data_IF_547388819466
#
_entry.id   IF_547388819466
#
_cell.length_a   1.000
_cell.length_b   1.000
_cell.length_c   1.000
_cell.angle_alpha   90.00
_cell.angle_beta   90.00
_cell.angle_gamma   90.00
#
_symmetry.space_group_name_H-M   'P 1'
#
loop_
_entity.id
_entity.type
_entity.pdbx_description
1 polymer ?
#
# COMPACT_ATOMS: atom_id res chain seq x y z
N UNK A 1 -2.29 -20.35 -21.19
CA UNK A 1 -2.71 -18.99 -21.23
C UNK A 1 -3.73 -18.78 -19.73
N UNK A 2 -4.94 -19.30 -19.64
CA UNK A 2 -5.24 -18.80 -18.00
C UNK A 2 -4.79 -18.93 -16.75
N UNK A 3 -3.36 -19.49 -16.67
CA UNK A 3 -2.87 -19.70 -15.20
C UNK A 3 -2.18 -18.58 -14.98
N UNK A 4 -1.86 -18.30 -16.42
CA UNK A 4 -0.93 -16.85 -15.92
C UNK A 4 -1.29 -16.05 -16.01
N UNK A 5 -2.29 -15.75 -16.54
CA UNK A 5 -3.51 -14.67 -16.26
C UNK A 5 -4.28 -14.61 -14.75
N UNK A 6 -4.13 -15.57 -14.48
CA UNK A 6 -4.65 -15.76 -12.92
C UNK A 6 -3.46 -15.23 -12.05
N UNK A 7 -2.23 -15.75 -11.92
CA UNK A 7 -1.17 -15.33 -11.30
C UNK A 7 -1.15 -13.31 -11.80
N UNK A 8 -0.88 -13.54 -12.99
CA UNK A 8 -0.86 -11.81 -13.28
C UNK A 8 -1.87 -10.76 -12.43
N UNK A 9 -2.97 -11.44 -12.51
CA UNK A 9 -4.09 -10.71 -11.96
C UNK A 9 -4.59 -10.83 -10.61
N UNK A 10 -3.75 -11.84 -9.40
CA UNK A 10 -3.42 -11.56 -7.85
C UNK A 10 -2.07 -10.46 -7.72
N UNK A 11 -1.23 -10.64 -8.76
CA UNK A 11 -0.15 -9.54 -8.53
C UNK A 11 -0.33 -8.53 -8.88
N UNK A 12 -1.34 -8.13 -9.85
CA UNK A 12 -2.09 -6.61 -9.94
C UNK A 12 -3.02 -6.21 -8.44
N UNK A 13 -3.81 -7.20 -8.26
CA UNK A 13 -4.27 -6.87 -7.60
C UNK A 13 -3.64 -6.53 -5.96
N UNK A 14 -2.72 -7.18 -5.76
CA UNK A 14 -1.64 -6.68 -4.60
C UNK A 14 -1.03 -5.64 -4.82
N UNK A 15 -0.56 -5.33 -6.29
CA UNK A 15 0.08 -3.89 -6.53
C UNK A 15 -1.23 -2.51 -6.64
N UNK A 16 -2.14 -3.23 -6.91
CA UNK A 16 -3.21 -2.24 -6.97
C UNK A 16 -3.01 -1.83 -5.31
N UNK A 17 -3.81 -2.43 -4.31
CA UNK A 17 -3.72 -2.20 -2.82
C UNK A 17 -2.27 -1.77 -2.12
N UNK A 18 -0.97 -2.44 -2.67
CA UNK A 18 -0.15 -1.45 -2.18
C UNK A 18 0.51 0.02 -2.29
N UNK A 19 -0.19 -0.11 -4.23
CA UNK A 19 -0.25 1.40 -4.35
C UNK A 19 -1.28 2.92 -4.14
N UNK A 20 -2.55 1.89 -3.30
CA UNK A 20 -3.50 2.64 -2.71
C UNK A 20 -2.96 2.83 -1.48
N UNK A 21 -2.39 1.55 -0.50
CA UNK A 21 -1.64 1.89 0.90
C UNK A 21 -0.57 3.11 0.50
N UNK A 22 0.53 2.88 -0.22
CA UNK A 22 1.61 4.46 -0.23
C UNK A 22 0.92 5.39 -0.66
N UNK A 23 -0.33 5.37 -1.71
CA UNK A 23 -1.37 6.50 -2.11
C UNK A 23 -1.82 7.48 -0.90
N UNK A 24 -2.30 6.46 0.21
CA UNK A 24 -3.12 6.91 1.59
C UNK A 24 -1.33 7.40 2.36
N UNK A 25 -0.88 7.03 2.30
CA UNK A 25 0.60 7.61 3.19
C UNK A 25 1.02 8.79 2.64
N UNK A 26 0.96 8.95 1.24
CA UNK A 26 1.56 10.54 0.73
C UNK A 26 0.22 11.29 0.84
N UNK A 27 -1.11 11.04 1.29
CA UNK A 27 -2.33 12.21 1.49
C UNK A 27 -1.72 12.43 2.46
N UNK A 28 -1.77 11.54 3.64
CA UNK A 28 -1.48 12.23 4.86
C UNK A 28 0.24 12.76 5.76
N UNK A 29 0.79 12.76 4.15
CA UNK A 29 2.11 13.14 4.38
C UNK A 29 2.16 14.83 4.24
N UNK A 30 0.81 14.80 2.46
CA UNK A 30 0.60 15.86 2.08
C UNK A 30 -0.41 17.10 2.52
N UNK A 31 -1.03 16.50 3.20
CA UNK A 31 -2.45 17.19 3.49
C UNK A 31 -2.43 18.26 4.52
N UNK A 32 -1.73 17.76 5.75
CA UNK A 32 -1.85 19.00 6.74
C UNK A 32 -0.82 19.64 6.63
N UNK A 33 -0.70 21.04 6.91
CA UNK A 33 0.49 21.80 6.94
C UNK A 33 0.98 21.66 8.21
N UNK A 34 1.58 20.54 8.31
CA UNK A 34 2.50 20.23 9.99
C UNK A 34 3.37 20.59 10.72
N UNK A 35 3.68 21.71 9.71
CA UNK A 35 4.68 22.92 10.56
C UNK A 35 4.01 24.28 11.03
N UNK A 36 2.61 24.11 10.04
CA UNK A 36 1.47 25.74 10.80
C UNK A 36 1.11 25.15 12.11
N UNK A 37 0.73 23.47 12.70
CA UNK A 37 -0.11 23.26 13.61
C UNK A 37 0.68 23.00 14.53
N UNK A 38 1.83 22.63 14.68
CA UNK A 38 2.67 22.64 15.70
C UNK A 38 2.34 21.87 16.94
N UNK A 39 2.95 21.47 17.91
CA UNK A 39 2.37 20.43 18.89
C UNK A 39 0.69 19.51 18.75
N UNK A 40 0.61 18.60 18.29
CA UNK A 40 -0.89 18.09 18.49
C UNK A 40 -1.75 18.04 17.32
N UNK A 41 -0.75 18.70 16.04
CA UNK A 41 -1.78 18.58 15.11
C UNK A 41 -2.04 17.45 14.73
N UNK A 42 -1.54 16.05 15.17
CA UNK A 42 -2.22 15.36 14.68
C UNK A 42 -3.63 14.96 15.26
N UNK A 43 -3.80 14.70 16.40
CA UNK A 43 -5.17 14.57 17.17
C UNK A 43 -5.93 15.88 16.89
N UNK A 44 -5.63 17.15 16.63
CA UNK A 44 -6.34 18.21 15.95
C UNK A 44 -6.96 18.11 14.52
N UNK A 45 -5.78 17.35 13.66
CA UNK A 45 -5.90 16.86 12.07
C UNK A 45 -7.15 15.82 13.05
N UNK A 46 -7.32 14.50 13.08
CA UNK A 46 -8.10 13.67 13.54
C UNK A 46 -9.20 13.81 13.60
N UNK A 47 -9.53 15.10 14.84
CA UNK A 47 -10.86 15.41 15.16
C UNK A 47 -11.42 16.47 14.32
N UNK A 48 -10.97 17.16 12.96
CA UNK A 48 -11.38 17.43 12.21
C UNK A 48 -11.21 16.75 10.63
N UNK A 49 -10.96 15.68 10.98
CA UNK A 49 -10.87 14.79 9.62
C UNK A 49 -12.43 13.96 9.61
N UNK A 50 -13.06 14.21 8.61
CA UNK A 50 -14.37 13.75 8.02
C UNK A 50 -13.82 13.06 7.05
N UNK A 51 -14.76 11.37 7.32
CA UNK A 51 -15.03 10.79 5.93
C UNK A 51 -15.31 11.47 4.58
N UNK A 52 -14.45 11.47 3.31
CA UNK A 52 -15.17 11.99 2.37
C UNK A 52 -16.43 11.25 1.74
N UNK A 53 -17.48 11.95 1.46
CA UNK A 53 -18.92 11.47 0.89
C UNK A 53 -18.62 10.45 0.41
N UNK A 54 -18.04 10.58 -0.76
CA UNK A 54 -17.65 9.50 -2.00
C UNK A 54 -17.42 8.25 -1.04
N UNK A 55 -16.87 8.23 -0.01
CA UNK A 55 -16.20 7.40 0.90
C UNK A 55 -17.22 6.36 1.47
N UNK A 56 -18.32 7.08 1.75
CA UNK A 56 -19.34 6.79 3.03
C UNK A 56 -20.58 5.96 2.53
N UNK A 57 -20.43 6.15 1.63
CA UNK A 57 -21.82 4.74 0.91
C UNK A 57 -20.61 2.79 0.50
N UNK A 58 -19.25 3.35 0.44
CA UNK A 58 -18.39 2.61 0.68
C UNK A 58 -18.02 1.66 1.62
N UNK A 59 -17.74 2.20 2.78
CA UNK A 59 -17.24 2.18 3.89
C UNK A 59 -18.31 1.93 5.39
N UNK A 60 -18.12 0.58 6.09
CA UNK A 60 -19.09 0.50 6.59
C UNK A 60 -18.78 1.30 8.30
N UNK A 61 -19.48 1.68 8.66
CA UNK A 61 -19.11 2.84 10.17
C UNK A 61 -18.38 2.13 11.12
N UNK A 62 -18.87 0.63 11.38
CA UNK A 62 -17.33 0.29 12.27
C UNK A 62 -15.83 0.48 11.45
N UNK A 63 -15.30 0.12 10.70
CA UNK A 63 -13.82 0.27 10.01
C UNK A 63 -13.67 1.77 9.79
N UNK A 64 -14.24 3.02 9.97
CA UNK A 64 -13.92 4.23 10.06
C UNK A 64 -13.52 4.31 11.92
N UNK A 65 -14.43 3.54 13.02
CA UNK A 65 -14.03 3.95 14.08
C UNK A 65 -12.65 3.07 14.30
N UNK A 66 -12.38 1.89 14.29
CA UNK A 66 -11.39 1.15 13.37
C UNK A 66 -10.20 2.12 13.19
N UNK A 67 -10.00 2.98 12.02
CA UNK A 67 -9.33 3.21 11.30
C UNK A 67 -9.00 4.58 12.38
N UNK A 68 -10.01 5.38 12.56
CA UNK A 68 -9.76 6.17 13.92
C UNK A 68 -8.72 5.59 15.24
N UNK A 69 -9.03 4.64 16.03
CA UNK A 69 -8.55 3.70 16.71
C UNK A 69 -6.69 3.84 16.56
N UNK A 70 -6.99 3.00 15.27
CA UNK A 70 -5.45 2.78 15.09
C UNK A 70 -4.75 3.84 14.74
N UNK A 71 -5.34 5.04 13.73
CA UNK A 71 -4.47 6.73 13.42
C UNK A 71 -4.23 7.21 14.96
N UNK A 72 -5.33 6.70 16.00
CA UNK A 72 -4.39 7.51 17.64
C UNK A 72 -3.41 6.94 18.30
N UNK A 73 -3.65 5.80 18.04
CA UNK A 73 -2.27 4.43 18.50
C UNK A 73 -0.85 5.13 17.48
N UNK A 74 -0.92 5.81 16.71
CA UNK A 74 0.11 6.35 15.95
C UNK A 74 0.52 7.53 16.44
N UNK A 75 -0.45 8.53 16.85
CA UNK A 75 -0.38 10.02 17.65
C UNK A 75 1.11 10.32 18.09
N UNK A 76 1.38 9.39 19.06
CA UNK A 76 3.00 10.02 19.90
C UNK A 76 3.85 9.21 18.70
N UNK A 77 4.06 8.80 18.20
CA UNK A 77 4.97 8.43 17.03
C UNK A 77 5.38 9.47 15.90
N UNK A 78 4.26 9.93 15.37
CA UNK A 78 3.83 11.35 14.23
C UNK A 78 4.23 12.27 14.95
N UNK A 79 3.98 12.39 16.37
CA UNK A 79 4.32 13.91 17.34
C UNK A 79 5.80 14.08 17.16
N UNK A 80 6.43 12.50 17.71
CA UNK A 80 8.18 12.45 18.42
C UNK A 80 8.92 12.58 16.70
N UNK A 81 8.42 12.35 15.59
CA UNK A 81 9.17 11.84 14.26
C UNK A 81 8.99 13.67 14.38
N UNK A 82 7.64 14.51 14.08
CA UNK A 82 7.44 15.64 13.84
C UNK A 82 8.33 16.71 14.73
N UNK A 83 8.59 16.71 16.52
CA UNK A 83 9.41 17.08 17.26
C UNK A 83 10.91 16.79 16.45
N UNK A 84 11.58 15.43 16.21
CA UNK A 84 13.05 14.92 16.22
C UNK A 84 13.27 16.00 14.49
N UNK A 85 12.38 16.26 13.83
CA UNK A 85 13.46 16.96 12.33
C UNK A 85 11.92 17.66 11.53
N UNK A 86 11.31 18.86 11.63
CA UNK A 86 10.60 19.28 10.18
C UNK A 86 11.22 19.37 9.18
N UNK A 87 12.39 19.32 8.73
CA UNK A 87 13.03 18.89 7.74
C UNK A 87 13.13 17.40 7.00
N UNK A 88 12.74 16.40 8.11
CA UNK A 88 12.74 15.02 7.33
C UNK A 88 11.44 15.05 6.78
N UNK A 89 10.46 15.56 7.01
CA UNK A 89 8.37 15.60 5.93
C UNK A 89 9.01 15.48 4.80
N UNK A 90 10.25 16.87 4.50
CA UNK A 90 10.71 16.61 2.88
C UNK A 90 11.16 15.63 2.24
N UNK A 91 11.91 14.64 3.01
CA UNK A 91 12.43 13.51 3.02
C UNK A 91 11.62 12.06 2.58
N UNK A 92 10.13 12.21 3.87
CA UNK A 92 9.47 11.18 3.31
C UNK A 92 8.86 10.98 2.47
N UNK A 93 8.69 11.70 1.39
CA UNK A 93 7.56 11.68 0.03
C UNK A 93 8.91 11.22 -0.79
N UNK A 94 9.68 11.49 -1.01
CA UNK A 94 10.78 10.91 -2.14
C UNK A 94 11.48 9.04 -1.36
N UNK A 95 11.09 9.13 -0.12
CA UNK A 95 11.44 7.89 0.62
C UNK A 95 10.14 7.15 0.32
N UNK A 96 9.13 7.30 0.26
CA UNK A 96 7.87 6.50 0.51
C UNK A 96 7.68 6.08 -1.33
N UNK A 97 8.03 7.31 -1.99
CA UNK A 97 8.08 7.02 -3.80
C UNK A 97 9.27 5.53 -3.90
N UNK A 98 10.53 5.82 -3.30
CA UNK A 98 11.36 5.13 -3.28
C UNK A 98 10.59 3.86 -2.91
N UNK A 99 10.36 3.59 -1.65
CA UNK A 99 9.73 2.51 -0.99
C UNK A 99 8.44 1.75 -2.09
N UNK A 100 7.74 2.85 -2.75
CA UNK A 100 6.50 2.16 -3.74
C UNK A 100 6.92 1.63 -5.04
N UNK A 101 8.43 1.40 -5.49
CA UNK A 101 8.85 1.44 -6.79
C UNK A 101 9.71 0.56 -6.61
N UNK A 102 10.28 -0.10 -5.23
CA UNK A 102 10.74 -1.14 -5.03
C UNK A 102 9.92 -1.96 -4.69
N UNK A 103 8.42 -1.94 -3.66
CA UNK A 103 7.54 -2.91 -3.60
C UNK A 103 6.91 -3.23 -4.84
N UNK A 104 6.36 -2.14 -6.09
CA UNK A 104 6.22 -2.93 -7.40
C UNK A 104 7.09 -4.05 -8.01
N UNK A 105 8.48 -3.42 -7.83
CA UNK A 105 9.69 -4.53 -8.30
C UNK A 105 9.59 -5.62 -7.75
N UNK A 106 9.45 -5.75 -6.28
CA UNK A 106 9.45 -6.96 -5.71
C UNK A 106 8.35 -7.95 -6.35
N UNK A 107 6.91 -7.08 -6.64
CA UNK A 107 5.81 -7.65 -6.72
C UNK A 107 5.84 -8.36 -8.06
N UNK A 108 6.31 -7.28 -8.94
CA UNK A 108 6.24 -7.61 -10.62
C UNK A 108 7.18 -8.70 -10.66
N UNK A 109 8.55 -9.30 -9.58
CA UNK A 109 9.75 -10.37 -9.80
C UNK A 109 8.89 -11.54 -9.08
N UNK A 110 8.05 -11.51 -8.06
CA UNK A 110 6.85 -12.29 -7.69
C UNK A 110 6.03 -12.64 -8.89
N UNK A 111 5.82 -11.65 -9.91
CA UNK A 111 4.92 -12.53 -10.79
C UNK A 111 5.41 -13.33 -12.06
N UNK A 112 6.97 -12.72 -12.15
CA UNK A 112 7.36 -13.44 -12.70
C UNK A 112 7.90 -15.15 -12.49
N UNK A 113 8.59 -14.62 -11.66
CA UNK A 113 8.87 -16.06 -10.67
C UNK A 113 7.74 -17.18 -10.63
N UNK A 114 6.72 -16.95 -10.29
CA UNK A 114 5.20 -17.32 -10.61
C UNK A 114 5.25 -17.96 -11.94
N UNK A 115 5.53 -17.01 -12.94
CA UNK A 115 4.86 -17.44 -13.98
C UNK A 115 5.84 -18.56 -14.53
N UNK A 116 7.10 -18.26 -14.12
CA UNK A 116 8.35 -19.48 -14.82
C UNK A 116 8.48 -21.15 -13.98
N UNK A 117 7.72 -20.83 -12.50
CA UNK A 117 7.41 -22.01 -12.36
C UNK A 117 6.06 -22.76 -12.63
N UNK A 118 5.13 -22.03 -13.15
CA UNK A 118 4.19 -22.64 -13.85
C UNK A 118 4.51 -23.16 -14.96
N UNK A 119 5.61 -22.71 -15.88
CA UNK A 119 6.45 -23.37 -17.25
C UNK A 119 7.07 -24.71 -16.53
N UNK A 120 8.22 -24.44 -15.81
CA UNK A 120 8.66 -25.71 -15.04
C UNK A 120 7.58 -26.35 -14.57
N UNK A 121 6.74 -26.57 -14.09
CA UNK A 121 5.83 -27.69 -13.81
C UNK A 121 4.73 -28.31 -14.90
N UNK A 122 4.76 -27.74 -16.13
CA UNK A 122 4.04 -27.92 -16.82
C UNK A 122 4.74 -28.61 -18.51
N UNK A 123 6.05 -28.00 -18.30
CA UNK A 123 7.33 -28.79 -19.37
C UNK A 123 7.28 -29.95 -19.11
N UNK A 124 6.90 -30.75 -18.58
CA UNK A 124 7.29 -32.33 -18.18
C UNK A 124 6.48 -33.05 -18.63
N UNK A 125 4.49 -32.42 -17.98
CA UNK A 125 3.45 -33.13 -18.59
C UNK A 125 3.49 -33.33 -19.88
N UNK A 126 3.42 -32.12 -20.49
CA UNK A 126 3.35 -31.82 -21.97
C UNK A 126 4.42 -32.97 -23.14
N UNK A 127 5.68 -33.21 -22.37
CA UNK A 127 6.30 -34.30 -23.01
C UNK A 127 6.08 -35.35 -22.74
N UNK A 128 5.61 -35.93 -21.52
CA UNK A 128 4.98 -37.22 -21.21
C UNK A 128 4.02 -37.56 -22.04
N UNK A 129 3.13 -36.84 -22.28
CA UNK A 129 1.69 -37.20 -23.28
C UNK A 129 1.99 -37.46 -25.11
N UNK A 130 3.01 -36.48 -25.20
CA UNK A 130 3.99 -36.58 -26.46
C UNK A 130 4.66 -38.03 -26.68
N UNK A 131 5.29 -38.30 -26.12
CA UNK A 131 5.67 -39.74 -25.74
C UNK A 131 5.06 -41.39 -25.95
N UNK A 132 3.62 -40.98 -25.47
CA UNK A 132 2.43 -41.95 -25.66
C UNK A 132 1.33 -41.74 -26.58
N UNK A 133 1.75 -41.40 -27.56
CA UNK A 133 0.87 -40.80 -29.13
C UNK A 133 1.83 -41.15 -29.99
#
# INVERSE_FOLDING_TARGET
>A
MIWHALVWSVTALCALAWSLLCWLVHLLITGPDWRALGDGAWMDWLGSWRVPAWLGDWLPLGAIGELQAWLTMLGPWVESLLAHAPGMLSWLTPVLWIGWGLGLLVLVLLGVAGSVLVVAIRAPAAARQQASA
#
